data_IF_593231346546
#
_entry.id   IF_593231346546
#
_cell.length_a   1.000
_cell.length_b   1.000
_cell.length_c   1.000
_cell.angle_alpha   90.00
_cell.angle_beta   90.00
_cell.angle_gamma   90.00
#
_symmetry.space_group_name_H-M   'P 1'
#
loop_
_entity.id
_entity.type
_entity.pdbx_description
1 polymer ?
#
# COMPACT_ATOMS: atom_id res chain seq x y z
N UNK A 1 -7.94 5.39 24.78
CA UNK A 1 -6.38 4.67 25.84
C UNK A 1 -5.14 5.29 25.60
N UNK A 2 -4.38 6.67 25.09
CA UNK A 2 -3.02 6.72 25.45
C UNK A 2 -2.64 7.79 26.32
N UNK A 3 -2.44 7.30 27.23
CA UNK A 3 -1.78 7.78 28.44
C UNK A 3 -0.14 8.29 28.24
N UNK A 4 0.11 9.47 27.43
CA UNK A 4 1.29 9.94 27.08
C UNK A 4 2.21 9.81 28.53
N UNK A 5 2.67 8.62 29.27
CA UNK A 5 3.99 8.48 29.69
C UNK A 5 5.04 7.52 29.25
N UNK A 6 5.54 7.86 28.48
CA UNK A 6 6.89 7.29 28.56
C UNK A 6 7.63 7.90 26.72
N UNK A 7 8.03 8.54 27.24
CA UNK A 7 9.39 9.62 26.34
C UNK A 7 8.60 9.47 24.95
N UNK A 8 7.71 10.83 24.69
CA UNK A 8 6.90 11.05 23.77
C UNK A 8 8.00 11.40 22.13
N UNK A 9 9.50 11.74 22.23
CA UNK A 9 9.92 12.24 21.44
C UNK A 9 10.46 10.99 20.54
N UNK A 10 10.89 9.83 21.28
CA UNK A 10 11.00 8.47 20.36
C UNK A 10 9.83 7.86 19.76
N UNK A 11 8.19 8.23 19.99
CA UNK A 11 7.34 7.94 20.18
C UNK A 11 7.12 8.45 18.62
N UNK A 12 7.26 9.82 18.46
CA UNK A 12 6.74 10.91 17.30
C UNK A 12 7.61 9.88 16.58
N UNK A 13 8.78 9.94 16.61
CA UNK A 13 9.85 9.76 15.37
C UNK A 13 9.62 8.03 15.37
N UNK A 14 9.15 7.17 15.66
CA UNK A 14 8.77 6.00 15.04
C UNK A 14 7.55 6.23 14.50
N UNK A 15 6.66 7.33 14.77
CA UNK A 15 5.34 7.22 13.84
C UNK A 15 5.71 7.92 13.02
N UNK A 16 7.06 8.95 12.65
CA UNK A 16 7.23 9.55 11.25
C UNK A 16 8.38 9.02 10.29
N UNK A 17 8.47 7.65 11.02
CA UNK A 17 8.99 6.68 9.93
C UNK A 17 8.30 5.91 9.21
N UNK A 18 7.21 5.98 9.93
CA UNK A 18 5.84 4.82 9.77
C UNK A 18 5.24 5.51 8.17
N UNK A 19 5.37 7.13 8.01
CA UNK A 19 5.18 7.73 6.83
C UNK A 19 5.57 7.43 5.50
N UNK A 20 6.78 6.78 6.01
CA UNK A 20 7.48 6.53 4.52
C UNK A 20 6.62 5.11 4.28
N UNK A 21 6.16 4.41 4.56
CA UNK A 21 5.01 3.60 4.01
C UNK A 21 4.03 4.20 3.04
N UNK A 22 3.72 5.21 3.33
CA UNK A 22 2.49 6.16 2.18
C UNK A 22 2.97 6.53 0.73
N UNK A 23 4.42 6.16 0.87
CA UNK A 23 5.55 6.78 -0.35
C UNK A 23 6.06 5.51 -1.00
N UNK A 24 5.84 4.81 -0.62
CA UNK A 24 6.40 3.16 -0.95
C UNK A 24 4.91 2.89 -1.77
N UNK A 25 3.58 2.57 -1.07
CA UNK A 25 2.45 2.52 -1.15
C UNK A 25 2.33 3.15 -2.71
N UNK A 26 2.07 4.44 -2.84
CA UNK A 26 2.12 5.53 -4.03
C UNK A 26 3.15 4.81 -4.94
N UNK A 27 4.30 4.41 -4.65
CA UNK A 27 5.16 4.20 -5.69
C UNK A 27 4.56 2.82 -6.20
N UNK A 28 4.11 2.14 -6.19
CA UNK A 28 3.44 0.51 -6.33
C UNK A 28 2.57 0.96 -6.67
N UNK A 29 1.47 1.75 -6.73
CA UNK A 29 0.18 2.50 -7.19
C UNK A 29 0.06 2.84 -8.78
N UNK A 30 1.56 3.52 -8.82
CA UNK A 30 2.01 4.40 -10.06
C UNK A 30 2.81 3.47 -11.04
N UNK A 31 4.00 2.52 -10.42
CA UNK A 31 4.78 2.17 -11.15
C UNK A 31 4.38 0.55 -11.16
N UNK A 32 3.77 -0.09 -10.27
CA UNK A 32 3.77 -1.79 -10.31
C UNK A 32 2.13 -1.94 -10.79
N UNK A 33 1.29 -0.88 -10.54
CA UNK A 33 -0.25 -1.15 -10.99
C UNK A 33 -0.43 -0.69 -12.41
N UNK A 34 0.90 0.34 -13.13
CA UNK A 34 0.60 0.16 -14.65
C UNK A 34 -0.04 2.14 -14.54
N UNK A 35 -0.07 2.53 -13.59
CA UNK A 35 -0.58 4.20 -13.39
C UNK A 35 0.14 5.56 -14.17
N UNK A 36 1.34 4.32 -14.70
CA UNK A 36 2.25 5.49 -15.37
C UNK A 36 1.74 5.95 -16.68
N UNK A 37 0.84 5.68 -17.96
CA UNK A 37 0.59 5.68 -18.71
C UNK A 37 -0.77 5.50 -19.13
N UNK A 38 -1.67 6.36 -18.62
CA UNK A 38 -3.13 6.53 -19.27
C UNK A 38 -3.41 6.16 -20.04
N UNK A 39 -4.57 4.98 -21.04
CA UNK A 39 -4.66 4.58 -21.74
C UNK A 39 -6.21 5.32 -22.26
N UNK A 40 -6.53 6.03 -21.86
CA UNK A 40 -7.81 6.84 -21.62
C UNK A 40 -7.68 7.79 -21.84
N UNK A 41 -8.31 8.77 -22.77
CA UNK A 41 -7.98 9.96 -23.68
C UNK A 41 -9.07 11.19 -23.03
N UNK A 42 -10.09 10.86 -22.22
CA UNK A 42 -11.09 11.30 -21.53
C UNK A 42 -10.59 11.19 -19.99
N UNK A 43 -11.03 12.52 -19.66
CA UNK A 43 -11.20 12.80 -18.29
C UNK A 43 -11.93 12.01 -17.50
N UNK A 44 -12.94 11.84 -17.61
CA UNK A 44 -13.92 10.95 -17.17
C UNK A 44 -13.58 9.16 -17.23
N UNK A 45 -12.83 8.72 -18.12
CA UNK A 45 -12.40 7.78 -18.13
C UNK A 45 -11.08 7.76 -17.35
N UNK A 46 -10.71 8.34 -17.40
CA UNK A 46 -8.87 8.56 -16.53
C UNK A 46 -9.15 8.40 -14.97
N UNK A 47 -10.34 9.31 -14.35
CA UNK A 47 -10.56 8.92 -12.88
C UNK A 47 -11.61 7.44 -12.79
N UNK A 48 -11.71 6.78 -13.78
CA UNK A 48 -12.18 5.23 -13.59
C UNK A 48 -11.31 4.93 -13.54
N UNK A 49 -9.77 4.89 -14.53
CA UNK A 49 -8.71 4.01 -14.56
C UNK A 49 -7.79 4.21 -13.08
N UNK A 50 -8.17 5.46 -12.82
CA UNK A 50 -7.43 5.46 -11.42
C UNK A 50 -8.34 4.60 -10.24
N UNK A 51 -9.29 4.84 -10.33
CA UNK A 51 -9.93 3.95 -9.41
C UNK A 51 -9.78 2.87 -9.33
N UNK A 52 -9.79 2.11 -10.64
CA UNK A 52 -9.57 0.60 -10.66
C UNK A 52 -8.28 0.15 -9.82
N UNK A 53 -7.47 0.82 -10.34
CA UNK A 53 -5.65 0.51 -9.92
C UNK A 53 -5.56 0.93 -8.62
N UNK A 54 -6.75 2.06 -7.66
CA UNK A 54 -6.86 1.69 -6.15
C UNK A 54 -7.33 0.56 -5.75
N UNK A 55 -8.41 0.19 -6.35
CA UNK A 55 -9.10 -1.11 -5.89
C UNK A 55 -8.39 -2.33 -6.33
N UNK A 56 -7.39 -2.30 -7.22
CA UNK A 56 -6.40 -3.41 -7.36
C UNK A 56 -5.37 -3.46 -6.23
N UNK A 57 -4.85 -2.48 -6.12
CA UNK A 57 -4.02 -2.29 -5.09
C UNK A 57 -4.64 -2.62 -3.15
N UNK A 58 -5.86 -2.39 -3.18
CA UNK A 58 -6.16 -2.53 -1.52
C UNK A 58 -6.40 -4.41 -1.79
N UNK A 59 -7.15 -4.79 -2.78
CA UNK A 59 -7.21 -6.12 -3.42
C UNK A 59 -6.01 -7.04 -3.11
N UNK A 60 -4.98 -6.39 -3.39
CA UNK A 60 -3.58 -7.16 -3.18
C UNK A 60 -3.11 -7.24 -1.72
N UNK A 61 -2.95 -6.23 -1.14
CA UNK A 61 -3.04 -5.50 0.21
C UNK A 61 -3.97 -6.51 1.48
N UNK A 62 -5.16 -6.64 0.44
CA UNK A 62 -5.57 -7.40 1.40
C UNK A 62 -5.45 -9.05 1.07
N UNK A 63 -4.98 -9.74 -0.22
CA UNK A 63 -4.17 -11.20 0.04
C UNK A 63 -2.97 -10.89 0.77
N UNK A 64 -2.00 -9.73 1.01
CA UNK A 64 -0.88 -9.79 1.42
C UNK A 64 -1.05 -10.29 2.97
N UNK A 65 -2.10 -9.27 3.56
CA UNK A 65 -2.87 -9.65 4.87
C UNK A 65 -3.18 -11.11 5.23
N UNK A 66 -4.23 -11.12 4.90
CA UNK A 66 -4.61 -13.35 4.61
C UNK A 66 -3.47 -13.56 4.85
N UNK A 67 -2.50 -13.90 3.93
CA UNK A 67 -1.78 -15.05 4.07
C UNK A 67 -0.85 -14.16 4.97
N UNK A 68 -0.22 -12.99 5.86
CA UNK A 68 0.13 -12.70 7.12
C UNK A 68 -0.35 -13.29 8.29
N UNK A 69 -1.64 -13.48 8.04
CA UNK A 69 -2.44 -13.73 9.13
C UNK A 69 -2.47 -14.96 9.65
N UNK A 70 -1.60 -16.28 8.22
CA UNK A 70 -1.42 -17.27 8.13
C UNK A 70 -0.76 -17.66 8.78
N UNK A 71 0.27 -16.82 8.51
CA UNK A 71 2.00 -16.60 8.69
C UNK A 71 2.36 -16.59 9.67
N UNK A 72 1.23 -15.65 10.73
CA UNK A 72 1.56 -15.05 12.10
C UNK A 72 2.33 -13.79 11.65
N UNK A 73 2.62 -13.58 10.51
CA UNK A 73 3.94 -12.63 10.30
C UNK A 73 3.44 -11.01 10.29
N UNK A 74 4.18 -10.24 10.04
CA UNK A 74 3.81 -8.61 9.93
C UNK A 74 3.33 -8.39 8.41
N UNK A 75 2.34 -7.84 7.88
CA UNK A 75 1.57 -8.00 6.61
C UNK A 75 2.96 -7.14 5.84
N UNK A 76 3.60 -5.94 6.21
CA UNK A 76 4.25 -5.45 6.01
C UNK A 76 5.82 -5.73 5.51
N UNK A 77 6.18 -7.08 5.64
CA UNK A 77 7.43 -7.39 5.88
C UNK A 77 7.45 -8.59 4.43
N UNK A 78 5.90 -9.00 4.05
CA UNK A 78 5.98 -9.72 2.47
C UNK A 78 5.66 -8.51 1.44
N UNK A 79 6.18 -8.99 0.49
CA UNK A 79 6.64 -8.24 -0.78
C UNK A 79 5.29 -8.20 -1.34
N UNK A 80 5.34 -6.83 -1.99
CA UNK A 80 3.65 -6.56 -2.96
C UNK A 80 4.38 -6.96 -4.47
N UNK A 81 5.64 -6.95 -4.41
CA UNK A 81 5.84 -7.45 -5.91
C UNK A 81 5.75 -8.70 -6.47
N UNK A 82 6.13 -9.30 -5.11
CA UNK A 82 6.11 -11.38 -5.12
C UNK A 82 4.55 -11.50 -5.30
N UNK A 83 4.13 -10.60 -4.52
CA UNK A 83 2.16 -11.35 -4.33
C UNK A 83 1.86 -10.68 -5.71
N UNK A 84 1.94 -9.94 -6.38
CA UNK A 84 1.46 -9.14 -7.54
C UNK A 84 1.71 -10.18 -8.57
N UNK A 85 3.24 -10.96 -8.63
CA UNK A 85 3.39 -11.85 -9.65
C UNK A 85 2.88 -13.32 -9.73
N UNK A 86 2.27 -13.36 -8.41
CA UNK A 86 1.50 -15.42 -8.05
C UNK A 86 0.05 -14.38 -8.78
N UNK A 87 -0.90 -13.35 -9.03
CA UNK A 87 -1.61 -13.64 -9.33
C UNK A 87 -1.90 -13.44 -10.82
N UNK A 88 -0.92 -12.97 -11.92
CA UNK A 88 -0.81 -12.58 -12.86
C UNK A 88 -0.27 -14.19 -13.77
#
# INVERSE_FOLDING_TARGET
>A
MLCVKKNPAKLIKNLYKQRWHIEVDFRNIKIRLDLKEFKCKTPKMLIKEMWVSFLAYNIVRSLILSSALYHKVIPRTISFKSTLSTLS
#
